data_IF_438309555053
#
_entry.id   IF_438309555053
#
_cell.length_a   1.000
_cell.length_b   1.000
_cell.length_c   1.000
_cell.angle_alpha   90.00
_cell.angle_beta   90.00
_cell.angle_gamma   90.00
#
_symmetry.space_group_name_H-M   'P 1'
#
loop_
_entity.id
_entity.type
_entity.pdbx_description
1 polymer ?
#
# COMPACT_ATOMS: atom_id res chain seq x y z
N UNK A 1 -0.57 -9.05 -6.69
CA UNK A 1 -1.59 -8.49 -7.97
C UNK A 1 -0.81 -9.11 -9.20
N UNK A 2 -1.70 -8.62 -10.64
CA UNK A 2 -1.92 -9.30 -11.46
C UNK A 2 -0.79 -8.85 -12.32
N UNK A 3 -0.25 -9.41 -13.67
CA UNK A 3 -0.23 -8.78 -14.36
C UNK A 3 -0.79 -7.17 -15.28
N UNK A 4 -1.98 -7.13 -14.87
CA UNK A 4 -3.14 -6.62 -15.35
C UNK A 4 -3.53 -5.43 -14.34
N UNK A 5 -2.89 -5.41 -13.28
CA UNK A 5 -2.82 -3.99 -11.78
C UNK A 5 -4.28 -5.05 -11.28
N UNK A 6 -4.64 -5.66 -11.13
CA UNK A 6 -5.73 -6.83 -10.48
C UNK A 6 -5.14 -6.65 -9.05
N UNK A 7 -5.65 -6.57 -8.01
CA UNK A 7 -4.95 -6.74 -6.18
C UNK A 7 -6.10 -7.52 -6.01
N UNK A 8 -5.86 -8.47 -4.77
CA UNK A 8 -6.77 -9.14 -3.89
C UNK A 8 -6.57 -8.62 -2.62
N UNK A 9 -7.33 -8.68 -1.87
CA UNK A 9 -7.11 -8.44 -0.72
C UNK A 9 -8.11 -8.75 0.36
N UNK A 10 -8.15 -8.54 1.33
CA UNK A 10 -9.19 -9.06 2.23
C UNK A 10 -10.35 -7.84 2.29
N UNK A 11 -11.76 -8.70 2.40
CA UNK A 11 -13.29 -8.13 2.37
C UNK A 11 -13.10 -6.58 3.73
N UNK A 12 -12.98 -7.29 4.57
CA UNK A 12 -12.78 -6.32 6.07
C UNK A 12 -11.63 -4.98 5.39
N UNK A 13 -10.69 -5.14 4.13
CA UNK A 13 -9.54 -4.18 4.02
C UNK A 13 -10.06 -3.48 3.11
N UNK A 14 -11.45 -3.67 2.43
CA UNK A 14 -12.10 -3.13 1.24
C UNK A 14 -13.21 -2.48 1.73
N UNK A 15 -13.89 -2.75 2.73
CA UNK A 15 -14.81 -2.61 3.59
C UNK A 15 -15.76 -1.16 3.43
N UNK A 16 -14.24 0.01 3.70
CA UNK A 16 -15.10 1.18 3.51
C UNK A 16 -15.20 1.69 2.02
N UNK A 17 -14.42 1.11 1.51
CA UNK A 17 -14.76 1.33 0.26
C UNK A 17 -16.20 0.83 -0.55
N UNK A 18 -16.19 -0.41 -0.43
CA UNK A 18 -17.59 -0.99 -0.59
C UNK A 18 -18.87 -0.36 0.05
N UNK A 19 -18.47 0.49 1.76
CA UNK A 19 -19.35 1.30 2.09
C UNK A 19 -19.94 2.84 1.56
N UNK A 20 -18.68 3.42 1.02
CA UNK A 20 -18.59 4.57 0.21
C UNK A 20 -19.73 4.48 -0.85
N UNK A 21 -19.48 3.26 -1.64
CA UNK A 21 -20.26 3.18 -3.00
C UNK A 21 -21.53 2.68 -2.50
N UNK A 22 -21.69 2.03 -1.64
CA UNK A 22 -22.70 1.70 -1.00
C UNK A 22 -24.23 2.48 -1.02
N UNK A 23 -25.69 2.78 -1.24
CA UNK A 23 -26.99 3.54 -1.54
C UNK A 23 -28.15 2.93 -1.15
N UNK A 24 -28.86 3.70 -0.48
CA UNK A 24 -30.20 3.03 -0.73
C UNK A 24 -30.54 2.09 -2.10
N UNK A 25 -30.72 2.37 -3.22
CA UNK A 25 -31.12 2.08 -4.60
C UNK A 25 -29.72 0.62 -5.04
N UNK A 26 -28.65 0.85 -4.17
CA UNK A 26 -27.57 -0.42 -4.43
C UNK A 26 -26.66 -0.83 -2.96
N UNK A 27 -27.01 -1.52 -2.63
CA UNK A 27 -26.59 -1.93 -1.05
C UNK A 27 -26.05 -2.71 -1.47
N UNK A 28 -24.37 -2.52 -1.67
CA UNK A 28 -23.39 -3.30 -2.26
C UNK A 28 -22.77 -4.30 -1.22
N UNK A 29 -22.88 -3.59 0.09
CA UNK A 29 -22.74 -4.61 1.62
C UNK A 29 -23.69 -5.84 1.65
N UNK A 30 -24.67 -5.70 1.21
CA UNK A 30 -25.69 -6.46 1.60
C UNK A 30 -25.25 -7.60 0.15
N UNK A 31 -25.66 -6.68 -0.99
CA UNK A 31 -25.86 -7.34 -2.29
C UNK A 31 -24.71 -7.79 -2.45
N UNK A 32 -23.53 -7.51 -2.55
CA UNK A 32 -22.17 -7.52 -3.00
C UNK A 32 -22.05 -6.78 -4.36
N UNK A 33 -21.00 -6.61 -4.84
CA UNK A 33 -20.74 -6.00 -5.92
C UNK A 33 -19.22 -6.62 -6.92
N UNK A 34 -19.65 -6.71 -8.49
CA UNK A 34 -19.04 -7.51 -9.23
C UNK A 34 -18.90 -6.69 -10.45
N UNK A 35 -17.72 -5.54 -10.83
CA UNK A 35 -17.71 -5.07 -12.39
C UNK A 35 -17.52 -6.21 -13.81
N UNK A 36 -18.45 -6.25 -14.62
CA UNK A 36 -18.21 -7.00 -15.47
C UNK A 36 -17.42 -6.47 -16.51
N UNK A 37 -16.78 -5.11 -16.72
CA UNK A 37 -15.86 -4.82 -17.43
C UNK A 37 -15.77 -4.05 -16.81
N UNK A 38 -13.99 -3.09 -17.55
CA UNK A 38 -13.49 -1.88 -16.50
C UNK A 38 -14.10 -0.83 -16.66
N UNK A 39 -15.65 -0.66 -17.28
CA UNK A 39 -16.76 0.82 -17.13
C UNK A 39 -17.09 0.96 -16.10
N UNK A 40 -17.37 -0.61 -15.57
CA UNK A 40 -18.37 -0.66 -14.01
C UNK A 40 -17.27 -0.74 -13.14
N UNK A 41 -16.04 -0.59 -13.25
CA UNK A 41 -15.10 -0.37 -12.01
C UNK A 41 -15.25 1.24 -11.36
N UNK A 42 -15.52 0.58 -9.99
CA UNK A 42 -16.07 2.29 -9.07
C UNK A 42 -14.78 2.97 -8.64
N UNK A 43 -14.58 3.86 -8.78
CA UNK A 43 -13.34 4.54 -8.31
C UNK A 43 -13.14 5.06 -6.79
N UNK A 44 -12.13 4.38 -6.08
CA UNK A 44 -12.25 4.44 -4.49
C UNK A 44 -11.43 6.12 -4.07
N UNK A 45 -12.02 7.07 -4.13
CA UNK A 45 -11.57 8.06 -3.66
C UNK A 45 -10.82 7.42 -2.01
N UNK A 46 -9.37 8.48 -2.12
CA UNK A 46 -8.65 8.12 -1.10
C UNK A 46 -8.26 7.07 -0.84
N UNK A 47 -8.51 5.84 -1.68
CA UNK A 47 -7.83 4.30 -1.26
C UNK A 47 -6.45 4.52 -1.66
N UNK A 48 -5.22 4.36 -1.59
CA UNK A 48 -4.05 4.27 -1.83
C UNK A 48 -3.44 2.30 -1.87
N UNK A 49 -2.52 2.02 -3.09
CA UNK A 49 -2.15 0.71 -2.57
C UNK A 49 -0.59 1.24 -2.99
N UNK A 50 -0.01 1.06 -1.19
CA UNK A 50 1.35 1.16 -1.84
C UNK A 50 2.38 -0.49 -2.07
N UNK A 51 3.25 -0.37 -2.61
CA UNK A 51 4.44 -2.07 -2.51
C UNK A 51 5.75 -1.20 -2.32
N UNK A 52 6.29 -2.50 -1.25
CA UNK A 52 7.56 -2.39 -1.39
C UNK A 52 8.50 -2.56 -2.42
N UNK A 53 9.40 -1.55 -2.94
CA UNK A 53 9.61 -2.19 -4.01
C UNK A 53 11.31 -3.47 -3.77
N UNK A 54 12.07 -2.44 -2.90
CA UNK A 54 13.26 -2.88 -2.49
C UNK A 54 13.39 -2.56 -1.13
N UNK A 55 14.01 -3.25 -0.59
CA UNK A 55 14.75 -3.35 0.73
C UNK A 55 16.40 -3.00 0.76
N UNK A 56 16.59 -2.17 1.19
CA UNK A 56 18.34 -2.42 1.26
C UNK A 56 18.70 -1.81 2.52
N UNK A 57 20.35 -3.09 3.04
CA UNK A 57 20.65 -2.64 4.01
C UNK A 57 21.43 -1.35 3.99
N UNK A 58 21.53 -0.50 4.82
CA UNK A 58 22.05 0.78 4.86
C UNK A 58 23.09 0.86 5.75
N UNK A 59 23.09 0.12 6.89
CA UNK A 59 23.67 -0.14 8.28
C UNK A 59 24.56 0.59 8.32
N UNK A 60 25.72 0.70 7.23
CA UNK A 60 27.03 0.97 7.57
C UNK A 60 27.12 2.43 7.21
N UNK A 61 26.27 2.72 6.21
CA UNK A 61 26.19 4.50 5.80
C UNK A 61 25.67 4.86 6.79
N UNK A 62 24.54 4.52 7.25
CA UNK A 62 24.02 5.41 8.76
C UNK A 62 24.95 5.27 9.74
N UNK A 63 25.56 4.71 9.98
CA UNK A 63 26.40 4.70 11.09
C UNK A 63 27.88 5.27 10.76
N UNK A 64 28.27 5.93 9.25
CA UNK A 64 29.04 6.59 9.07
C UNK A 64 28.60 8.01 8.92
N UNK A 65 27.44 8.17 8.67
CA UNK A 65 26.84 9.79 8.64
C UNK A 65 26.50 10.05 10.40
N UNK A 66 26.44 8.99 11.47
CA UNK A 66 26.17 9.53 12.66
C UNK A 66 27.73 10.13 13.36
N UNK A 67 28.70 9.11 12.85
CA UNK A 67 29.87 9.39 12.82
C UNK A 67 30.14 10.84 12.56
N UNK A 68 29.74 11.63 10.90
CA UNK A 68 30.17 13.13 10.72
C UNK A 68 29.13 14.00 11.13
N UNK A 69 27.64 13.77 10.96
CA UNK A 69 26.49 14.60 11.81
C UNK A 69 26.85 15.10 12.66
N UNK A 70 26.24 16.47 12.87
CA UNK A 70 26.46 16.99 14.36
C UNK A 70 25.35 16.45 15.47
N UNK A 71 25.17 15.39 16.46
CA UNK A 71 24.22 15.14 17.25
C UNK A 71 24.75 15.73 18.56
N UNK A 72 24.00 16.64 18.90
CA UNK A 72 24.37 17.32 20.41
C UNK A 72 23.63 16.85 21.40
N UNK A 73 22.56 16.00 21.08
CA UNK A 73 21.87 15.40 21.81
C UNK A 73 21.41 13.68 22.25
N UNK A 74 22.34 13.38 20.93
CA UNK A 74 22.38 12.18 21.10
C UNK A 74 21.70 11.16 20.71
N UNK A 75 20.52 11.53 19.78
CA UNK A 75 19.19 11.23 19.39
C UNK A 75 18.87 11.09 17.55
N UNK A 76 19.98 11.16 16.71
CA UNK A 76 20.36 11.25 15.49
C UNK A 76 19.60 9.70 15.24
N UNK A 77 20.26 8.80 15.92
CA UNK A 77 20.53 7.28 15.43
C UNK A 77 18.61 6.46 15.39
N UNK A 78 17.76 7.50 16.21
CA UNK A 78 16.36 6.99 16.05
C UNK A 78 15.33 8.41 15.22
N UNK A 79 16.14 9.70 14.87
CA UNK A 79 15.29 10.89 14.90
C UNK A 79 14.86 10.44 13.54
N UNK A 80 13.27 10.23 13.57
CA UNK A 80 12.70 10.20 11.84
C UNK A 80 12.87 11.58 10.99
N UNK A 81 13.35 12.92 11.27
CA UNK A 81 13.86 13.76 10.57
C UNK A 81 15.09 13.38 10.44
N UNK A 82 16.19 13.33 10.70
CA UNK A 82 17.80 12.60 10.40
C UNK A 82 17.50 11.57 9.75
N UNK A 83 16.31 9.83 9.52
CA UNK A 83 16.97 9.22 9.07
C UNK A 83 16.35 9.61 8.34
N UNK A 84 15.37 10.72 7.68
CA UNK A 84 14.99 10.92 6.40
C UNK A 84 15.57 12.04 5.32
N UNK A 85 16.40 12.55 6.28
CA UNK A 85 17.71 13.40 5.38
C UNK A 85 19.08 12.55 5.00
N UNK A 86 19.40 11.67 5.45
CA UNK A 86 20.02 10.71 5.78
C UNK A 86 19.55 9.57 4.33
N UNK A 87 18.55 9.61 4.52
CA UNK A 87 17.60 8.22 3.11
C UNK A 87 18.10 9.27 1.57
N UNK A 88 17.79 10.66 1.66
CA UNK A 88 17.72 11.33 0.69
C UNK A 88 19.01 11.56 0.04
N UNK A 89 19.95 11.27 1.21
CA UNK A 89 21.29 11.80 0.44
C UNK A 89 21.82 10.12 0.03
N UNK A 90 21.81 9.10 0.92
CA UNK A 90 21.77 7.50 0.60
C UNK A 90 21.19 7.94 -1.23
N UNK A 91 19.75 7.73 -1.34
CA UNK A 91 19.20 7.58 -2.30
C UNK A 91 20.41 8.92 -3.82
N UNK A 92 20.15 9.84 -3.11
CA UNK A 92 20.99 10.92 -4.62
C UNK A 92 22.34 10.15 -4.51
N UNK A 93 23.11 9.77 -3.97
CA UNK A 93 24.09 9.25 -4.26
C UNK A 93 24.02 7.67 -5.03
N UNK A 94 23.51 6.89 -4.87
CA UNK A 94 23.25 5.49 -5.29
C UNK A 94 22.62 6.01 -6.40
N UNK A 95 21.73 6.62 -7.15
CA UNK A 95 20.93 7.39 -8.17
C UNK A 95 19.73 6.58 -8.38
N UNK A 96 19.05 6.19 -7.15
CA UNK A 96 17.70 6.18 -6.95
C UNK A 96 16.77 6.78 -7.52
N UNK A 97 15.85 6.55 -8.42
CA UNK A 97 15.25 7.59 -9.08
C UNK A 97 13.95 7.82 -8.34
N UNK A 98 13.44 9.48 -8.18
CA UNK A 98 12.18 9.40 -7.09
C UNK A 98 11.26 9.57 -8.24
N UNK A 99 10.23 9.20 -8.24
CA UNK A 99 8.86 9.31 -9.13
C UNK A 99 8.06 9.47 -8.37
N UNK A 100 6.95 10.64 -8.79
CA UNK A 100 5.73 11.13 -8.20
C UNK A 100 5.07 10.03 -7.19
N UNK A 101 5.11 8.85 -7.43
CA UNK A 101 4.33 7.67 -6.74
C UNK A 101 5.84 7.13 -5.53
N UNK A 102 6.88 6.85 -5.76
CA UNK A 102 8.16 6.23 -5.63
C UNK A 102 8.34 7.76 -4.42
N UNK A 103 8.29 6.45 -2.38
CA UNK A 103 8.61 7.62 -1.66
C UNK A 103 10.11 6.25 -1.18
N UNK A 104 11.15 7.18 -0.47
CA UNK A 104 11.64 6.24 0.70
C UNK A 104 11.81 6.55 1.77
N UNK A 105 11.62 5.54 2.51
CA UNK A 105 11.28 5.18 4.04
C UNK A 105 12.65 4.62 4.83
N UNK A 106 13.51 5.11 5.75
CA UNK A 106 14.73 4.77 6.31
C UNK A 106 13.75 4.55 7.92
N UNK A 107 14.49 3.06 7.88
CA UNK A 107 13.94 2.89 9.87
C UNK A 107 15.02 2.20 10.37
N UNK A 108 15.17 2.14 11.80
CA UNK A 108 16.02 1.92 12.27
C UNK A 108 15.72 0.05 13.16
N UNK A 109 16.12 -0.16 13.48
CA UNK A 109 15.47 -1.40 14.13
C UNK A 109 16.15 -1.95 15.11
N UNK A 110 15.80 -2.65 15.85
CA UNK A 110 17.13 -3.16 17.17
C UNK A 110 17.71 -2.49 18.20
N UNK A 111 16.83 -1.11 18.11
CA UNK A 111 17.10 0.28 19.02
C UNK A 111 18.30 1.23 18.19
N UNK A 112 18.71 0.92 16.80
CA UNK A 112 19.17 1.52 16.47
C UNK A 112 20.77 0.44 15.38
N UNK A 113 20.46 -0.65 16.14
CA UNK A 113 21.53 -1.35 15.76
C UNK A 113 21.57 -1.89 14.13
N UNK A 114 20.61 -1.90 12.97
CA UNK A 114 20.21 -1.90 11.81
C UNK A 114 19.48 -0.89 11.39
N UNK A 115 19.59 -0.36 10.17
CA UNK A 115 18.95 0.36 9.55
C UNK A 115 18.50 0.09 8.01
N UNK A 116 17.44 -0.33 7.95
CA UNK A 116 16.75 -0.60 6.19
C UNK A 116 15.89 0.68 5.45
N UNK A 117 16.85 0.57 4.36
CA UNK A 117 15.95 1.91 3.74
C UNK A 117 14.75 0.98 2.95
N UNK A 118 13.67 1.02 2.85
CA UNK A 118 12.13 1.08 1.82
C UNK A 118 12.30 2.18 0.99
N UNK A 119 12.13 1.46 -0.17
CA UNK A 119 11.97 2.42 -1.85
C UNK A 119 10.43 1.53 -1.65
N UNK A 120 9.13 2.27 -1.72
CA UNK A 120 7.96 2.16 -2.06
C UNK A 120 7.33 2.80 -2.92
N UNK A 121 6.66 2.14 -3.61
CA UNK A 121 5.47 2.76 -4.83
C UNK A 121 4.15 2.45 -4.52
N UNK A 122 3.53 4.16 -3.83
CA UNK A 122 2.07 4.37 -3.87
C UNK A 122 1.62 5.02 -5.29
N UNK A 123 0.16 4.00 -5.31
CA UNK A 123 -0.52 3.76 -6.34
C UNK A 123 -1.76 4.83 -5.71
N UNK A 124 -2.65 5.74 -6.68
CA UNK A 124 -3.86 6.72 -5.82
C UNK A 124 -4.60 6.45 -6.91
N UNK A 125 -4.90 5.98 -7.86
CA UNK A 125 -6.07 5.55 -9.04
C UNK A 125 -6.40 4.14 -8.91
N UNK A 126 -7.37 3.98 -7.77
CA UNK A 126 -7.63 2.28 -7.22
C UNK A 126 -9.30 2.20 -7.53
N UNK A 127 -9.67 1.20 -8.40
CA UNK A 127 -11.11 0.93 -8.42
C UNK A 127 -11.53 -0.34 -7.93
N UNK A 128 -12.78 -0.45 -7.21
CA UNK A 128 -13.19 -1.39 -6.88
C UNK A 128 -13.87 -2.17 -8.08
N UNK A 129 -13.13 -3.43 -8.22
CA UNK A 129 -13.59 -4.50 -9.00
C UNK A 129 -14.71 -5.79 -8.65
N UNK A 130 -14.63 -5.86 -7.29
CA UNK A 130 -15.53 -6.77 -6.84
C UNK A 130 -15.13 -7.24 -5.98
N UNK A 131 -16.44 -7.46 -4.80
CA UNK A 131 -16.74 -8.10 -3.19
C UNK A 131 -17.68 -9.16 -3.07
N UNK A 132 -17.71 -9.84 -2.35
CA UNK A 132 -18.82 -10.73 -1.88
C UNK A 132 -19.54 -9.98 -1.02
N UNK A 133 -20.95 -9.99 -0.78
CA UNK A 133 -22.05 -9.75 0.08
C UNK A 133 -21.27 -9.81 1.41
N UNK A 134 -20.97 -8.50 2.81
CA UNK A 134 -20.69 -8.88 3.61
C UNK A 134 -20.88 -10.13 5.04
N UNK A 135 -22.44 -10.97 4.35
CA UNK A 135 -22.27 -11.93 5.02
C UNK A 135 -21.69 -12.95 4.57
N UNK A 136 -21.00 -13.43 3.60
CA UNK A 136 -19.75 -14.11 3.55
C UNK A 136 -18.27 -13.30 3.42
N UNK A 137 -18.20 -12.56 3.21
CA UNK A 137 -17.19 -11.44 3.84
C UNK A 137 -16.75 -11.16 5.11
N UNK A 138 -18.07 -10.98 5.77
CA UNK A 138 -17.85 -11.02 7.39
C UNK A 138 -18.61 -12.11 8.05
N UNK A 139 -18.64 -12.98 7.69
CA UNK A 139 -19.47 -14.45 8.07
C UNK A 139 -19.50 -14.12 9.64
N UNK A 140 -20.99 -14.51 10.48
CA UNK A 140 -21.40 -14.36 11.89
C UNK A 140 -20.65 -13.59 12.83
N UNK A 141 -20.44 -11.97 12.32
CA UNK A 141 -19.80 -10.98 12.95
C UNK A 141 -18.25 -11.27 13.60
N UNK A 142 -17.91 -10.82 14.23
CA UNK A 142 -16.38 -10.70 14.87
C UNK A 142 -16.24 -12.12 15.51
N UNK A 143 -17.24 -12.44 16.46
CA UNK A 143 -17.29 -13.72 16.88
C UNK A 143 -17.16 -15.02 16.40
N UNK A 144 -17.80 -15.33 15.37
CA UNK A 144 -18.00 -16.65 14.67
C UNK A 144 -16.28 -16.18 13.83
N UNK A 145 -16.55 -15.24 13.55
CA UNK A 145 -14.89 -15.29 12.41
C UNK A 145 -13.67 -15.80 13.22
N UNK A 146 -13.38 -16.15 14.54
CA UNK A 146 -12.29 -16.71 15.11
C UNK A 146 -12.75 -18.25 15.71
N UNK A 147 -14.03 -18.54 15.19
CA UNK A 147 -14.42 -20.15 15.57
C UNK A 147 -14.04 -21.05 14.56
N UNK A 148 -13.76 -22.02 14.44
CA UNK A 148 -13.41 -23.03 13.51
C UNK A 148 -14.98 -24.13 13.29
N UNK A 149 -14.83 -24.48 12.21
CA UNK A 149 -14.43 -24.39 10.78
C UNK A 149 -15.43 -22.81 10.36
N UNK A 150 -14.36 -22.28 10.07
CA UNK A 150 -14.66 -21.13 9.49
C UNK A 150 -14.91 -21.10 7.51
N UNK A 151 -16.06 -20.25 7.41
CA UNK A 151 -16.98 -20.57 6.60
C UNK A 151 -17.01 -18.84 5.33
N UNK A 152 -15.73 -18.40 5.63
CA UNK A 152 -15.64 -17.24 5.20
C UNK A 152 -15.28 -16.59 4.24
N UNK A 153 -15.37 -15.84 3.03
CA UNK A 153 -15.47 -15.19 1.91
C UNK A 153 -14.49 -14.05 2.09
N UNK A 154 -13.85 -13.91 3.30
CA UNK A 154 -12.74 -12.32 3.58
C UNK A 154 -11.95 -11.87 2.34
N UNK A 155 -12.61 -11.67 1.12
CA UNK A 155 -11.78 -11.02 -0.16
C UNK A 155 -12.07 -9.62 -0.76
N UNK A 156 -11.56 -9.15 -1.10
CA UNK A 156 -12.33 -8.14 -2.10
C UNK A 156 -11.25 -7.90 -3.52
N UNK A 157 -11.61 -7.16 -4.36
CA UNK A 157 -10.87 -7.16 -5.95
C UNK A 157 -10.66 -5.97 -6.01
N UNK A 158 -9.40 -5.06 -6.35
CA UNK A 158 -9.16 -3.97 -6.85
C UNK A 158 -8.52 -3.91 -8.10
N UNK A 159 -8.40 -2.72 -8.84
CA UNK A 159 -7.37 -2.50 -9.54
C UNK A 159 -6.66 -0.84 -9.55
N UNK A 160 -5.36 -1.50 -9.73
CA UNK A 160 -4.89 0.03 -10.12
C UNK A 160 -4.61 0.31 -11.34
N UNK A 161 -4.79 1.74 -11.94
CA UNK A 161 -5.01 2.18 -12.67
C UNK A 161 -3.55 3.43 -12.86
N UNK A 162 -2.62 2.93 -12.85
CA UNK A 162 -1.17 3.72 -13.29
C UNK A 162 -0.66 2.89 -13.72
N UNK A 163 0.54 4.19 -14.51
CA UNK A 163 1.88 3.14 -14.83
C UNK A 163 3.00 2.83 -13.52
N UNK A 164 4.14 2.67 -14.64
CA UNK A 164 5.35 1.86 -13.42
C UNK A 164 5.80 3.10 -12.47
N UNK A 165 5.67 4.42 -12.90
CA UNK A 165 5.83 5.45 -12.02
C UNK A 165 5.25 5.67 -11.07
N UNK A 166 3.81 5.29 -11.43
CA UNK A 166 3.15 5.55 -10.33
C UNK A 166 2.03 6.90 -10.55
N UNK A 167 1.99 7.57 -11.76
CA UNK A 167 1.07 8.06 -12.70
C UNK A 167 -0.11 7.73 -12.88
N UNK A 168 -0.98 8.24 -12.23
CA UNK A 168 -2.78 7.61 -12.63
C UNK A 168 -2.50 7.68 -14.22
N UNK A 169 -2.69 6.58 -14.59
CA UNK A 169 -3.52 6.43 -16.79
C UNK A 169 -4.71 5.78 -16.69
N UNK A 170 -5.15 6.26 -17.78
CA UNK A 170 -6.47 4.81 -18.59
C UNK A 170 -5.58 3.32 -18.54
N UNK A 171 -6.24 2.70 -18.51
CA UNK A 171 -5.74 0.75 -18.87
C UNK A 171 -5.04 1.05 -19.98
N UNK A 172 -4.53 0.74 -20.00
CA UNK A 172 -3.82 -0.22 -21.41
C UNK A 172 -2.66 -1.06 -20.97
N UNK A 173 -2.26 -1.94 -21.46
CA UNK A 173 -1.45 -3.46 -21.61
C UNK A 173 -0.21 -2.68 -21.37
N UNK A 174 0.31 -1.97 -22.10
CA UNK A 174 1.53 -1.21 -21.87
C UNK A 174 1.90 -0.29 -20.49
N UNK A 175 0.70 -0.19 -19.49
CA UNK A 175 0.49 0.95 -18.81
C UNK A 175 -0.11 -0.10 -18.02
N UNK A 176 0.37 -1.15 -17.20
CA UNK A 176 0.21 -1.73 -16.12
C UNK A 176 1.53 -1.23 -14.97
N UNK A 177 1.29 -1.33 -13.75
CA UNK A 177 2.65 -1.32 -12.83
C UNK A 177 3.24 -2.21 -12.37
#
# INVERSE_FOLDING_TARGET
ISAEGLVLTNHHCGYGSIQQHSTVEHDYLTDGFWAMNREEELPCKGLTITYIDEILDVTDYVNEQLKIDPDPNGTNYLSPKYLKEVAERFSSEQGIALTPGRKLELKAFYGGNRYYLFVKTTYSDIRMVGAPPSSIGKFGADTDNWMWPRHTGDFSLFRIYADKDGNPVEYSKDNVP
#
